data_IF_288117571159
#
_entry.id   IF_288117571159
#
_cell.length_a   1.000
_cell.length_b   1.000
_cell.length_c   1.000
_cell.angle_alpha   90.00
_cell.angle_beta   90.00
_cell.angle_gamma   90.00
#
_symmetry.space_group_name_H-M   'P 1'
#
loop_
_entity.id
_entity.type
_entity.pdbx_description
1 polymer ?
#
# COMPACT_ATOMS: atom_id res chain seq x y z
N UNK A 1 -25.86 10.37 9.50
CA UNK A 1 -24.73 11.49 9.30
C UNK A 1 -23.34 11.34 8.09
N UNK A 2 -23.87 11.78 7.18
CA UNK A 2 -22.65 11.52 5.83
C UNK A 2 -21.85 12.63 5.92
N UNK A 3 -20.85 12.60 6.97
CA UNK A 3 -19.36 13.37 7.01
C UNK A 3 -18.85 12.68 5.78
N UNK A 4 -18.94 13.49 4.27
CA UNK A 4 -17.69 13.32 3.38
C UNK A 4 -16.02 13.75 4.00
N UNK A 5 -15.56 12.82 4.66
CA UNK A 5 -14.23 13.02 4.97
C UNK A 5 -13.20 13.90 4.08
N UNK A 6 -12.68 15.36 4.48
CA UNK A 6 -11.96 15.96 4.21
C UNK A 6 -10.74 15.10 3.26
N UNK A 7 -10.57 14.86 2.53
CA UNK A 7 -9.11 14.18 1.80
C UNK A 7 -9.83 12.57 1.19
N UNK A 8 -10.95 12.56 0.85
CA UNK A 8 -11.09 11.10 0.22
C UNK A 8 -11.24 11.86 -1.15
N UNK A 9 -10.29 10.94 -2.08
CA UNK A 9 -9.64 11.24 -4.10
C UNK A 9 -10.13 10.10 -3.98
N UNK A 10 -10.87 10.01 -5.28
CA UNK A 10 -11.28 9.41 -6.41
C UNK A 10 -10.03 9.40 -7.23
N UNK A 11 -9.26 8.29 -6.51
CA UNK A 11 -8.05 8.04 -7.74
C UNK A 11 -8.10 7.41 -9.04
N UNK A 12 -9.43 6.74 -9.44
CA UNK A 12 -9.65 6.49 -10.86
C UNK A 12 -9.11 7.30 -11.91
N UNK A 13 -8.63 8.21 -11.87
CA UNK A 13 -7.74 8.59 -12.83
C UNK A 13 -6.42 8.21 -12.91
N UNK A 14 -5.96 8.28 -12.06
CA UNK A 14 -4.75 8.08 -11.44
C UNK A 14 -3.87 6.72 -11.83
N UNK A 15 -5.17 5.06 -11.42
CA UNK A 15 -4.39 4.32 -11.59
C UNK A 15 -5.53 3.28 -12.42
N UNK A 16 -5.85 3.73 -13.81
CA UNK A 16 -6.69 3.34 -14.37
C UNK A 16 -7.72 2.36 -13.90
N UNK A 17 -8.64 2.66 -12.66
CA UNK A 17 -9.27 1.44 -12.01
C UNK A 17 -10.73 2.11 -12.25
N UNK A 18 -11.92 1.06 -12.90
CA UNK A 18 -13.21 2.24 -13.01
C UNK A 18 -13.44 2.72 -11.96
N UNK A 19 -14.70 3.73 -12.13
CA UNK A 19 -15.20 4.38 -11.42
C UNK A 19 -15.76 3.66 -10.19
N UNK A 20 -15.94 4.47 -8.73
CA UNK A 20 -16.35 3.38 -7.70
C UNK A 20 -16.17 2.33 -7.25
N UNK A 21 -14.66 1.65 -8.20
CA UNK A 21 -14.13 0.16 -7.11
C UNK A 21 -13.29 0.49 -6.84
N UNK A 22 -12.37 1.53 -6.56
CA UNK A 22 -11.61 1.89 -5.48
C UNK A 22 -11.28 3.09 -4.72
N UNK A 23 -11.41 3.21 -3.54
CA UNK A 23 -11.35 4.61 -2.95
C UNK A 23 -9.98 4.37 -2.32
N UNK A 24 -9.29 5.65 -1.78
CA UNK A 24 -8.57 5.81 -1.09
C UNK A 24 -8.24 6.88 -0.09
N UNK A 25 -8.19 6.81 0.98
CA UNK A 25 -7.56 7.83 2.06
C UNK A 25 -6.18 8.21 2.60
N UNK A 26 -5.88 9.39 2.23
CA UNK A 26 -4.52 9.66 3.12
C UNK A 26 -4.23 9.93 4.01
N UNK A 27 -4.01 8.97 4.83
CA UNK A 27 -3.47 9.18 6.07
C UNK A 27 -1.65 9.59 6.60
N UNK A 28 -1.13 10.11 5.30
CA UNK A 28 0.12 10.16 5.86
C UNK A 28 0.65 10.78 7.53
N UNK A 29 0.11 11.92 7.58
CA UNK A 29 0.78 12.88 8.87
C UNK A 29 -0.28 12.83 10.09
N UNK A 30 -1.38 12.00 9.70
CA UNK A 30 -2.29 11.34 10.98
C UNK A 30 -1.78 10.19 11.25
N UNK A 31 -1.18 9.47 10.68
CA UNK A 31 -0.56 7.93 10.95
C UNK A 31 -0.09 7.91 12.30
N UNK A 32 0.51 8.72 12.96
CA UNK A 32 1.38 8.90 13.97
C UNK A 32 0.54 9.28 15.13
N UNK A 33 -0.40 9.97 15.08
CA UNK A 33 -1.69 10.83 16.04
C UNK A 33 -2.05 10.03 16.28
N UNK A 34 -3.57 9.28 14.97
CA UNK A 34 -4.36 8.46 15.54
C UNK A 34 -4.04 7.11 15.83
N UNK A 35 -3.10 6.63 14.93
CA UNK A 35 -2.64 4.74 15.49
C UNK A 35 -1.05 4.46 15.53
N UNK A 36 -0.79 5.29 16.57
CA UNK A 36 0.80 5.34 17.17
C UNK A 36 1.22 3.78 16.85
N UNK A 37 0.40 2.64 17.91
CA UNK A 37 1.44 1.05 17.27
C UNK A 37 1.00 0.99 16.39
N UNK A 38 0.05 0.87 15.30
CA UNK A 38 0.17 0.59 13.86
C UNK A 38 1.61 1.02 13.29
N UNK A 39 1.86 2.83 13.56
CA UNK A 39 3.11 3.32 13.11
C UNK A 39 4.04 2.63 13.40
N UNK A 40 4.08 2.69 14.78
CA UNK A 40 5.53 1.68 15.20
C UNK A 40 5.59 0.26 14.52
N UNK A 41 4.47 -0.78 14.61
CA UNK A 41 4.59 -1.62 13.61
C UNK A 41 4.72 -1.49 12.45
N UNK A 42 4.58 -0.62 11.52
CA UNK A 42 5.32 -0.46 9.96
C UNK A 42 6.21 -0.25 10.04
N UNK A 43 7.09 0.60 10.45
CA UNK A 43 8.63 0.63 10.33
C UNK A 43 9.05 -0.50 11.39
N UNK A 44 8.57 -1.43 12.09
CA UNK A 44 8.97 -2.39 12.43
C UNK A 44 9.38 -3.85 11.40
N UNK A 45 8.08 -3.87 10.74
CA UNK A 45 7.99 -4.79 9.11
C UNK A 45 9.03 -3.86 7.51
N UNK A 46 8.55 -2.58 8.01
CA UNK A 46 10.04 -2.12 7.07
C UNK A 46 11.28 -2.29 6.96
N UNK A 47 11.83 -2.34 8.84
CA UNK A 47 13.16 -2.64 8.93
C UNK A 47 13.44 -4.25 8.89
N UNK A 48 12.40 -5.19 9.20
CA UNK A 48 12.82 -6.68 9.32
C UNK A 48 13.21 -6.68 7.66
N UNK A 49 12.09 -6.04 6.82
CA UNK A 49 12.05 -6.58 5.48
C UNK A 49 13.43 -5.74 4.89
N UNK A 50 14.07 -4.57 5.30
CA UNK A 50 15.69 -4.05 4.64
C UNK A 50 16.54 -5.55 5.35
N UNK A 51 17.16 -6.01 4.11
CA UNK A 51 18.32 -6.97 4.73
C UNK A 51 19.22 -5.87 5.12
N UNK A 52 19.47 -4.55 5.46
CA UNK A 52 20.46 -3.79 6.29
C UNK A 52 20.95 -2.92 4.95
N UNK A 53 20.56 -3.08 4.06
CA UNK A 53 21.07 -2.30 2.83
C UNK A 53 20.39 -0.44 2.05
N UNK A 54 18.81 -0.82 2.64
CA UNK A 54 18.09 0.67 2.76
C UNK A 54 18.02 1.91 4.06
N UNK A 55 18.20 1.11 4.64
CA UNK A 55 17.94 2.12 6.00
C UNK A 55 19.22 1.85 6.79
N UNK A 56 20.34 2.90 5.90
CA UNK A 56 21.62 3.18 6.78
C UNK A 56 21.44 4.25 7.49
N UNK A 57 21.95 3.94 9.08
CA UNK A 57 21.76 4.57 9.94
C UNK A 57 22.43 6.04 9.85
N UNK A 58 23.24 6.41 8.91
CA UNK A 58 23.26 7.88 8.33
C UNK A 58 22.59 8.27 7.93
N UNK A 59 21.63 7.83 7.10
CA UNK A 59 20.62 8.44 6.88
C UNK A 59 19.81 8.99 7.47
N UNK A 60 19.55 10.36 7.38
CA UNK A 60 19.02 11.26 8.08
C UNK A 60 17.31 10.47 8.62
N UNK A 61 16.10 11.27 9.35
CA UNK A 61 15.32 10.88 9.95
C UNK A 61 14.24 10.16 8.67
N UNK A 62 14.29 8.67 9.08
CA UNK A 62 12.74 8.17 8.43
C UNK A 62 11.68 8.31 8.11
N UNK A 63 11.25 8.78 7.25
CA UNK A 63 9.29 8.58 7.50
C UNK A 63 8.85 8.15 6.31
N UNK A 64 7.11 8.02 6.56
CA UNK A 64 6.24 7.78 5.71
C UNK A 64 6.05 8.49 4.56
N UNK A 65 6.53 8.59 3.55
CA UNK A 65 6.81 10.10 2.21
C UNK A 65 4.89 9.62 2.16
N UNK A 66 4.15 8.29 1.74
CA UNK A 66 2.65 8.59 1.73
C UNK A 66 2.22 7.19 2.45
N UNK A 67 1.04 7.06 3.16
CA UNK A 67 0.19 6.49 3.73
C UNK A 67 -1.06 6.34 3.64
N UNK A 68 -1.75 5.09 2.45
CA UNK A 68 -3.20 5.15 2.40
C UNK A 68 -3.80 4.18 2.12
N UNK A 69 -4.98 5.03 3.02
CA UNK A 69 -5.46 3.67 3.50
C UNK A 69 -7.20 3.33 2.11
N UNK A 70 -6.54 1.96 1.70
CA UNK A 70 -7.55 1.46 0.21
C UNK A 70 -8.81 0.60 0.57
N UNK A 71 -9.83 0.93 0.09
CA UNK A 71 -10.99 0.43 -0.04
C UNK A 71 -11.05 -0.28 -1.96
N UNK A 72 -10.90 -1.43 -1.85
CA UNK A 72 -11.08 -2.21 -3.37
C UNK A 72 -12.44 -3.29 -3.04
N UNK A 73 -13.08 -2.36 -4.39
CA UNK A 73 -14.29 -3.65 -4.88
C UNK A 73 -13.92 -4.23 -5.90
N UNK A 74 -15.10 -4.95 -6.21
CA UNK A 74 -15.15 -5.98 -7.51
C UNK A 74 -14.49 -4.96 -9.05
N UNK A 75 -13.77 -5.52 -9.34
CA UNK A 75 -13.06 -5.00 -10.47
C UNK A 75 -11.93 -3.40 -10.47
N UNK A 76 -11.76 -3.31 -8.97
CA UNK A 76 -11.35 -2.62 -9.01
C UNK A 76 -9.67 -3.13 -8.60
N UNK A 77 -8.82 -2.23 -8.80
CA UNK A 77 -7.21 -2.26 -8.62
C UNK A 77 -6.26 -1.58 -9.94
N UNK A 78 -4.93 -2.04 -9.78
CA UNK A 78 -3.97 -1.48 -9.95
C UNK A 78 -3.59 -1.70 -11.45
N UNK A 79 -3.71 -1.14 -12.59
CA UNK A 79 -3.99 -1.83 -13.82
C UNK A 79 -2.57 -1.99 -14.42
N UNK A 80 -1.82 -1.13 -13.55
CA UNK A 80 -0.50 -0.81 -14.35
C UNK A 80 0.94 -1.64 -13.97
N UNK A 81 1.21 -2.59 -15.27
CA UNK A 81 1.78 -3.50 -15.04
C UNK A 81 3.42 -3.38 -14.54
N UNK A 82 3.48 -2.16 -14.99
CA UNK A 82 5.25 -1.37 -14.32
C UNK A 82 5.15 -0.53 -13.27
N UNK A 83 4.13 -0.47 -12.72
CA UNK A 83 3.96 0.75 -11.55
C UNK A 83 4.78 0.28 -10.43
N UNK A 84 5.80 1.18 -9.75
CA UNK A 84 6.14 1.47 -9.31
C UNK A 84 6.60 2.64 -8.21
N UNK A 85 6.55 2.98 -6.86
CA UNK A 85 6.79 3.98 -6.34
C UNK A 85 8.07 4.73 -6.45
N UNK A 86 7.85 5.55 -6.76
CA UNK A 86 9.20 6.64 -7.38
C UNK A 86 9.42 7.47 -6.01
N UNK A 87 10.39 7.38 -5.58
CA UNK A 87 10.81 7.94 -4.77
C UNK A 87 10.55 7.46 -3.04
N UNK A 88 9.98 6.36 -3.12
CA UNK A 88 10.04 5.37 -1.89
C UNK A 88 11.33 4.40 -1.85
N UNK A 89 11.88 4.33 -0.48
CA UNK A 89 12.79 3.22 -0.38
C UNK A 89 12.00 1.76 -0.23
N UNK A 90 11.09 1.75 0.48
CA UNK A 90 10.32 0.20 0.74
C UNK A 90 8.87 0.74 0.56
N UNK A 91 7.49 0.02 -0.01
CA UNK A 91 6.55 -0.04 -0.16
C UNK A 91 6.15 -1.55 0.45
N UNK A 92 5.41 -0.99 1.32
CA UNK A 92 4.30 -1.81 1.99
C UNK A 92 2.87 -1.74 1.72
N UNK A 93 2.58 -2.93 1.74
CA UNK A 93 0.79 -3.05 1.61
C UNK A 93 0.45 -4.20 2.65
N UNK A 94 -1.11 -4.02 3.04
CA UNK A 94 -1.74 -4.55 4.44
C UNK A 94 -2.36 -5.02 4.43
N UNK A 95 -2.64 -6.05 4.46
CA UNK A 95 -4.06 -6.52 3.99
C UNK A 95 -5.09 -6.71 5.46
N UNK A 96 -6.41 -6.06 5.17
CA UNK A 96 -7.06 -4.89 6.71
C UNK A 96 -7.75 -6.23 6.46
N UNK A 97 -8.53 -7.07 5.60
CA UNK A 97 -9.67 -8.23 5.46
C UNK A 97 -8.80 -9.65 5.35
N UNK A 98 -10.23 -9.78 6.15
CA UNK A 98 -9.68 -11.95 5.75
C UNK A 98 -9.63 -12.06 4.34
N UNK A 99 -9.18 -13.24 4.32
CA UNK A 99 -9.27 -13.37 2.31
C UNK A 99 -10.41 -14.54 2.27
N UNK A 100 -11.14 -14.76 3.56
CA UNK A 100 -12.77 -15.14 3.49
C UNK A 100 -13.49 -14.25 3.23
N UNK A 101 -13.29 -12.74 3.27
CA UNK A 101 -14.20 -11.73 3.03
C UNK A 101 -14.18 -11.19 1.52
N UNK A 102 -13.90 -12.04 0.89
CA UNK A 102 -13.79 -11.70 -0.52
C UNK A 102 -13.13 -12.46 -1.87
N UNK A 103 -13.27 -12.35 -3.00
CA UNK A 103 -12.88 -12.94 -4.18
C UNK A 103 -12.05 -12.08 -4.66
N UNK A 104 -10.61 -12.33 -5.32
CA UNK A 104 -10.08 -12.26 -5.95
C UNK A 104 -8.80 -11.12 -5.04
N UNK A 105 -7.98 -10.02 -5.55
CA UNK A 105 -7.49 -9.10 -4.84
C UNK A 105 -6.11 -9.54 -4.40
N UNK A 106 -5.39 -10.07 -5.35
CA UNK A 106 -4.27 -10.98 -5.43
C UNK A 106 -3.45 -9.85 -5.41
N UNK A 107 -2.42 -9.58 -4.25
CA UNK A 107 -1.37 -8.98 -4.70
C UNK A 107 -0.26 -9.86 -5.29
N UNK A 108 0.51 -8.78 -6.55
CA UNK A 108 1.35 -9.54 -7.60
C UNK A 108 2.11 -8.83 -7.43
N UNK A 109 3.66 -9.01 -7.63
CA UNK A 109 4.76 -8.12 -8.11
C UNK A 109 5.33 -8.83 -9.51
N UNK A 110 5.94 -7.69 -10.13
CA UNK A 110 6.94 -8.44 -11.67
C UNK A 110 8.15 -8.90 -10.94
N UNK A 111 7.68 -10.40 -11.64
CA UNK A 111 9.48 -11.33 -11.21
C UNK A 111 10.72 -10.38 -12.35
N UNK A 112 11.63 -10.58 -11.01
CA UNK A 112 13.04 -10.05 -11.35
C UNK A 112 14.06 -11.18 -12.64
N UNK A 113 13.23 -12.13 -12.86
CA UNK A 113 13.77 -13.37 -13.88
C UNK A 113 14.03 -12.84 -15.27
N UNK A 114 13.45 -11.25 -15.64
CA UNK A 114 13.56 -10.81 -17.10
C UNK A 114 12.48 -10.81 -17.94
N UNK A 115 11.93 -12.23 -17.24
CA UNK A 115 10.35 -11.92 -18.42
C UNK A 115 9.19 -11.25 -18.43
N UNK A 116 9.27 -10.59 -17.19
CA UNK A 116 8.25 -9.31 -16.87
C UNK A 116 6.84 -9.81 -16.45
N UNK A 117 6.97 -11.78 -15.83
CA UNK A 117 5.88 -12.36 -15.47
C UNK A 117 5.70 -11.86 -13.79
N UNK A 118 4.16 -11.99 -13.66
CA UNK A 118 3.56 -11.83 -12.49
C UNK A 118 4.26 -13.19 -11.25
N UNK A 119 4.16 -12.62 -10.19
CA UNK A 119 4.91 -13.45 -9.13
C UNK A 119 3.32 -12.98 -8.33
N UNK A 120 2.65 -14.07 -7.55
CA UNK A 120 1.75 -13.76 -6.62
C UNK A 120 2.33 -14.35 -5.17
N UNK A 121 1.88 -13.27 -4.65
CA UNK A 121 2.17 -13.06 -2.56
C UNK A 121 0.88 -13.86 -2.27
N UNK A 122 1.03 -14.69 -1.20
CA UNK A 122 0.17 -14.58 -0.30
C UNK A 122 -0.24 -13.38 0.23
N UNK A 123 -1.26 -13.26 0.66
CA UNK A 123 -1.93 -11.65 0.99
C UNK A 123 -3.08 -11.95 1.82
N UNK A 124 -2.53 -12.65 3.05
CA UNK A 124 -3.76 -12.55 3.74
C UNK A 124 -3.62 -11.24 4.97
N UNK A 125 -4.49 -11.31 6.13
CA UNK A 125 -4.92 -10.02 7.15
C UNK A 125 -3.01 -9.94 8.01
N UNK A 126 -2.46 -9.06 7.49
CA UNK A 126 -1.47 -8.07 8.68
C UNK A 126 -0.61 -7.85 8.83
#
# INVERSE_FOLDING_TARGET
YVYGLEGDHDLAKRQASPPNTWRTVFINHHLQAMLPDLHGRLFAAARQADAGCLFDPERGQLSFRVCEYSTVLPGGGLRAKFHHDRGSLITLDVMLSSSDDFEGGEFQTVSDDGTGSALTHAFDRG
#
